data_IF_900652399282
#
_entry.id   IF_900652399282
#
_cell.length_a   1.000
_cell.length_b   1.000
_cell.length_c   1.000
_cell.angle_alpha   90.00
_cell.angle_beta   90.00
_cell.angle_gamma   90.00
#
_symmetry.space_group_name_H-M   'P 1'
#
loop_
_entity.id
_entity.type
_entity.pdbx_description
1 polymer ?
#
# COMPACT_ATOMS: atom_id res chain seq x y z
N UNK A 1 16.23 -12.41 39.80
CA UNK A 1 16.71 -11.26 39.16
C UNK A 1 15.99 -10.56 37.87
N UNK A 2 16.00 -12.09 37.09
CA UNK A 2 15.67 -11.67 35.16
C UNK A 2 14.31 -11.36 35.21
N UNK A 3 13.39 -11.82 36.06
CA UNK A 3 11.61 -11.56 36.49
C UNK A 3 11.55 -9.67 36.66
N UNK A 4 12.37 -8.94 37.62
CA UNK A 4 11.84 -7.84 37.56
C UNK A 4 12.50 -6.89 36.52
N UNK A 5 13.25 -7.44 35.80
CA UNK A 5 13.78 -6.57 35.00
C UNK A 5 12.69 -6.12 33.32
N UNK A 6 11.71 -7.70 33.37
CA UNK A 6 10.82 -7.49 32.48
C UNK A 6 9.18 -6.55 32.71
N UNK A 7 9.21 -6.56 33.57
CA UNK A 7 8.28 -6.19 34.47
C UNK A 7 8.30 -4.13 34.31
N UNK A 8 9.30 -3.87 35.00
CA UNK A 8 9.69 -2.43 34.25
C UNK A 8 9.93 -1.90 33.02
N UNK A 9 10.29 -2.58 31.79
CA UNK A 9 10.07 -2.72 31.03
C UNK A 9 8.70 -2.46 30.19
N UNK A 10 7.91 -3.27 30.48
CA UNK A 10 6.64 -3.18 30.34
C UNK A 10 5.39 -1.53 30.58
N UNK A 11 5.50 -1.51 32.20
CA UNK A 11 5.38 -0.42 32.87
C UNK A 11 6.38 1.38 32.03
N UNK A 12 7.41 1.04 31.63
CA UNK A 12 8.11 2.23 31.00
C UNK A 12 7.42 2.39 29.66
N UNK A 13 7.00 1.10 28.81
CA UNK A 13 6.23 1.65 27.84
C UNK A 13 4.97 1.77 27.51
N UNK A 14 4.17 1.42 28.69
CA UNK A 14 2.86 2.29 28.96
C UNK A 14 3.08 3.44 29.43
N UNK A 15 3.93 3.99 29.97
CA UNK A 15 3.63 5.61 30.22
C UNK A 15 4.17 6.34 29.07
N UNK A 16 4.86 5.80 28.89
CA UNK A 16 5.90 6.52 27.41
C UNK A 16 4.03 6.32 26.18
N UNK A 17 3.65 5.47 25.84
CA UNK A 17 2.62 5.52 25.06
C UNK A 17 1.49 6.48 25.57
N UNK A 18 1.42 6.53 26.77
CA UNK A 18 0.19 7.03 27.42
C UNK A 18 0.08 9.07 27.39
N UNK A 19 1.28 9.05 27.57
CA UNK A 19 1.77 10.40 27.57
C UNK A 19 2.54 11.23 26.26
N UNK A 20 2.62 10.72 25.23
CA UNK A 20 2.67 10.76 23.67
C UNK A 20 1.40 11.13 23.10
N UNK A 21 0.06 10.31 23.61
CA UNK A 21 -1.54 10.45 23.15
C UNK A 21 -2.20 11.72 23.77
N UNK A 22 -1.31 12.20 24.91
CA UNK A 22 -2.18 13.36 25.31
C UNK A 22 -1.85 15.06 24.59
N UNK A 23 -0.31 14.94 24.20
CA UNK A 23 0.14 15.73 23.80
C UNK A 23 0.37 16.57 21.67
N UNK A 24 -1.22 15.80 21.21
CA UNK A 24 -1.31 15.90 19.66
C UNK A 24 -2.72 17.32 20.39
N UNK A 25 -2.03 18.69 19.73
CA UNK A 25 -2.59 19.86 19.75
C UNK A 25 -3.88 19.41 18.74
N UNK A 26 -4.97 20.02 19.08
CA UNK A 26 -6.39 19.88 18.28
C UNK A 26 -6.00 20.58 17.01
N UNK A 27 -5.93 20.35 15.91
CA UNK A 27 -4.71 21.11 14.63
C UNK A 27 -5.73 21.72 13.96
N UNK A 28 -6.01 22.99 13.54
CA UNK A 28 -6.07 23.88 12.26
C UNK A 28 -6.02 22.96 11.21
N UNK A 29 -4.92 22.40 10.92
CA UNK A 29 -4.78 21.85 9.91
C UNK A 29 -5.99 20.78 9.07
N UNK A 30 -6.77 20.63 10.01
CA UNK A 30 -8.10 19.66 9.96
C UNK A 30 -8.92 20.11 8.67
N UNK A 31 -8.54 21.53 9.06
CA UNK A 31 -9.44 22.21 7.49
C UNK A 31 -8.98 22.21 6.24
N UNK A 32 -7.70 22.94 6.56
CA UNK A 32 -6.83 22.54 5.13
C UNK A 32 -6.64 21.31 4.63
N UNK A 33 -7.11 20.42 4.93
CA UNK A 33 -7.52 18.78 4.94
C UNK A 33 -8.43 18.13 4.07
N UNK A 34 -9.38 19.08 4.82
CA UNK A 34 -10.66 18.81 3.90
C UNK A 34 -10.60 20.17 2.76
N UNK A 35 -10.27 21.17 2.55
CA UNK A 35 -9.88 21.69 1.09
C UNK A 35 -8.98 21.21 0.30
N UNK A 36 -7.84 20.76 0.56
CA UNK A 36 -6.70 19.72 -0.40
C UNK A 36 -7.87 18.48 -0.50
N UNK A 37 -8.21 17.78 0.25
CA UNK A 37 -9.58 17.08 -0.27
C UNK A 37 -10.27 17.00 -1.46
N UNK A 38 -11.30 18.35 -0.86
CA UNK A 38 -12.08 18.73 -2.24
C UNK A 38 -11.45 19.40 -3.48
N UNK A 39 -10.12 19.56 -3.37
CA UNK A 39 -9.30 19.97 -4.14
C UNK A 39 -9.01 19.07 -5.29
N UNK A 40 -8.74 18.23 -4.35
CA UNK A 40 -7.81 17.21 -5.54
C UNK A 40 -8.96 16.30 -6.00
N UNK A 41 -10.20 16.11 -5.14
CA UNK A 41 -11.35 15.41 -5.65
C UNK A 41 -11.76 16.23 -7.41
N UNK A 42 -11.88 17.34 -7.40
CA UNK A 42 -12.19 18.37 -8.66
C UNK A 42 -10.82 18.17 -9.60
N UNK A 43 -10.12 17.98 -9.64
CA UNK A 43 -8.78 17.93 -10.43
C UNK A 43 -9.16 16.16 -10.55
N UNK A 44 -9.55 14.97 -10.11
CA UNK A 44 -9.46 13.55 -10.81
C UNK A 44 -11.19 13.66 -11.06
N UNK A 45 -11.69 14.57 -10.68
CA UNK A 45 -13.53 14.59 -10.93
C UNK A 45 -13.67 14.98 -12.44
N UNK A 46 -12.98 14.72 -13.42
CA UNK A 46 -13.86 14.11 -14.98
C UNK A 46 -14.06 12.50 -14.83
N UNK A 47 -14.65 12.30 -14.19
CA UNK A 47 -15.71 11.08 -14.27
C UNK A 47 -15.22 9.95 -14.08
N UNK A 48 -15.65 9.44 -12.94
CA UNK A 48 -15.88 7.91 -12.09
C UNK A 48 -17.03 7.85 -11.42
N UNK A 49 -18.39 7.94 -12.23
CA UNK A 49 -19.31 7.18 -11.24
C UNK A 49 -18.74 5.82 -10.63
N UNK A 50 -19.58 5.54 -9.90
CA UNK A 50 -18.52 3.91 -9.52
C UNK A 50 -19.43 2.86 -10.41
N UNK A 51 -18.63 2.46 -11.21
CA UNK A 51 -18.62 1.45 -12.13
C UNK A 51 -19.15 0.07 -11.30
N UNK A 52 -20.63 -0.05 -11.68
CA UNK A 52 -21.07 -1.24 -10.51
C UNK A 52 -20.13 -2.65 -11.33
N UNK A 53 -20.01 -3.58 -10.49
CA UNK A 53 -18.74 -4.55 -10.77
C UNK A 53 -17.31 -3.80 -10.75
N UNK A 54 -16.93 -3.17 -9.89
CA UNK A 54 -15.83 -3.28 -9.67
C UNK A 54 -14.65 -4.16 -9.23
N UNK A 55 -13.42 -4.43 -9.20
CA UNK A 55 -12.50 -5.16 -8.40
C UNK A 55 -12.47 -4.86 -6.56
N UNK A 56 -12.90 -3.48 -6.74
CA UNK A 56 -12.73 -2.61 -5.34
C UNK A 56 -14.31 -3.41 -4.70
N UNK A 57 -15.16 -3.66 -5.41
CA UNK A 57 -16.12 -4.23 -4.42
C UNK A 57 -15.98 -5.65 -3.87
N UNK A 58 -15.53 -6.37 -4.89
CA UNK A 58 -15.39 -7.90 -4.74
C UNK A 58 -13.66 -7.91 -3.94
N UNK A 59 -12.91 -7.29 -3.68
CA UNK A 59 -11.62 -7.21 -2.83
C UNK A 59 -11.49 -5.90 -1.56
N UNK A 60 -12.38 -5.89 -0.67
CA UNK A 60 -12.35 -4.70 -0.23
C UNK A 60 -11.53 -4.33 0.75
N UNK A 61 -10.89 -5.66 1.40
CA UNK A 61 -9.30 -5.36 2.55
C UNK A 61 -8.31 -5.24 1.88
N UNK A 62 -8.43 -5.39 0.55
CA UNK A 62 -7.11 -5.03 -0.46
C UNK A 62 -7.23 -3.45 -1.01
N UNK A 63 -8.20 -2.70 -1.48
CA UNK A 63 -8.64 -1.41 -1.13
C UNK A 63 -8.33 -0.65 0.21
N UNK A 64 -8.90 -1.12 1.39
CA UNK A 64 -8.53 -0.84 2.62
C UNK A 64 -7.16 -1.04 3.24
N UNK A 65 -6.37 -2.10 3.21
CA UNK A 65 -4.57 -1.96 3.24
C UNK A 65 -4.49 -1.04 2.32
N UNK A 66 -4.64 -0.62 0.87
CA UNK A 66 -4.02 -0.02 0.18
C UNK A 66 -3.91 1.73 0.49
N UNK A 67 -5.16 1.97 1.35
CA UNK A 67 -5.96 3.31 1.93
C UNK A 67 -5.09 3.28 2.77
N UNK A 68 -4.60 2.40 3.71
CA UNK A 68 -3.96 2.38 5.53
C UNK A 68 -2.20 2.97 5.22
N UNK A 69 -2.10 2.16 4.00
CA UNK A 69 -0.86 2.80 3.67
C UNK A 69 -0.54 3.23 2.94
N UNK A 70 -1.44 4.51 2.84
CA UNK A 70 -1.11 5.85 2.10
C UNK A 70 -0.23 6.77 2.17
N UNK A 71 0.15 7.13 3.74
CA UNK A 71 1.02 8.10 4.45
C UNK A 71 2.48 7.27 4.34
N UNK A 72 2.23 5.93 4.98
CA UNK A 72 3.71 4.97 4.98
C UNK A 72 4.39 5.13 3.40
N UNK A 73 4.21 4.64 2.48
CA UNK A 73 4.35 3.94 1.61
C UNK A 73 4.21 5.34 0.21
N UNK A 74 3.04 5.97 0.72
CA UNK A 74 2.88 7.14 -0.21
C UNK A 74 2.36 6.44 -1.60
N UNK A 75 1.19 5.24 -0.98
CA UNK A 75 0.52 4.17 -1.94
C UNK A 75 -0.73 5.23 -2.33
N UNK A 76 -0.98 5.41 -3.48
CA UNK A 76 -1.86 5.57 -4.62
C UNK A 76 -2.84 4.47 -5.57
N UNK A 77 -3.83 4.57 -5.36
CA UNK A 77 -4.94 3.57 -6.01
C UNK A 77 -4.19 4.41 -7.50
N UNK A 78 -4.47 3.41 -8.49
CA UNK A 78 -3.30 3.73 -10.03
C UNK A 78 -4.72 3.09 -10.91
N UNK A 79 -5.34 2.09 -10.67
CA UNK A 79 -6.83 1.37 -11.28
C UNK A 79 -7.77 0.77 -10.67
N UNK A 80 -9.01 0.79 -10.47
CA UNK A 80 -10.01 0.31 -10.43
C UNK A 80 -10.95 0.27 -11.24
N UNK A 81 -11.19 -1.38 -12.02
CA UNK A 81 -12.45 -1.37 -12.77
C UNK A 81 -12.47 -2.75 -12.69
N UNK A 82 -13.49 -3.68 -13.39
CA UNK A 82 -14.38 -4.72 -12.95
C UNK A 82 -13.29 -6.05 -13.37
N UNK A 83 -11.99 -5.57 -14.12
CA UNK A 83 -10.78 -6.88 -13.98
C UNK A 83 -10.01 -6.48 -13.06
N UNK A 84 -9.19 -5.29 -12.80
CA UNK A 84 -8.68 -4.67 -12.28
C UNK A 84 -8.55 -4.22 -10.91
N UNK A 85 -7.93 -4.53 -9.39
CA UNK A 85 -7.79 -3.42 -8.77
C UNK A 85 -6.41 -3.39 -8.31
N UNK A 86 -5.29 -2.15 -8.67
CA UNK A 86 -4.50 -2.31 -8.33
C UNK A 86 -4.15 -0.59 -7.63
N UNK A 87 -2.84 -0.52 -6.63
CA UNK A 87 -2.71 0.26 -6.02
C UNK A 87 -0.50 0.38 -6.44
N UNK A 88 -0.51 1.63 -6.49
CA UNK A 88 1.23 2.18 -6.64
C UNK A 88 2.18 2.59 -5.58
N UNK A 89 3.32 2.60 -5.45
CA UNK A 89 3.79 3.32 -4.77
C UNK A 89 5.49 3.56 -5.47
N UNK A 90 6.04 5.25 -4.89
CA UNK A 90 7.04 5.39 -5.65
C UNK A 90 8.41 4.20 -4.87
N UNK A 91 9.48 4.38 -6.18
CA UNK A 91 10.86 4.36 -5.84
C UNK A 91 11.62 4.85 -5.47
N UNK A 92 12.33 5.29 -4.48
CA UNK A 92 12.93 6.06 -3.97
C UNK A 92 14.57 5.85 -4.49
N UNK A 93 15.38 6.33 -5.05
CA UNK A 93 16.82 6.58 -4.98
C UNK A 93 17.18 8.01 -5.57
N UNK A 94 17.92 8.73 -5.14
CA UNK A 94 18.04 10.25 -5.00
C UNK A 94 17.11 10.91 -6.00
N UNK A 95 15.76 10.72 -5.95
CA UNK A 95 14.30 10.84 -6.28
C UNK A 95 13.61 9.67 -7.07
N UNK A 96 12.45 10.19 -7.71
CA UNK A 96 11.47 8.77 -7.53
C UNK A 96 12.43 8.44 -8.94
N UNK A 97 12.57 6.97 -8.68
CA UNK A 97 13.21 5.95 -10.07
C UNK A 97 11.69 4.76 -10.71
N UNK A 98 11.23 4.92 -9.94
CA UNK A 98 10.09 3.73 -10.29
C UNK A 98 9.06 3.75 -9.78
N UNK A 99 7.75 2.84 -10.21
CA UNK A 99 6.62 2.37 -9.17
C UNK A 99 6.87 1.07 -8.96
N UNK A 100 6.44 0.71 -7.43
CA UNK A 100 5.89 -1.01 -7.15
C UNK A 100 4.28 -0.31 -7.10
N UNK A 101 3.86 -1.68 -8.18
CA UNK A 101 2.53 -1.93 -8.56
C UNK A 101 1.89 -2.92 -8.03
N UNK A 102 0.78 -3.01 -6.95
CA UNK A 102 0.22 -3.79 -6.17
C UNK A 102 -1.28 -4.06 -6.54
N UNK A 103 -1.85 -5.60 -6.96
CA UNK A 103 -2.78 -5.59 -7.10
C UNK A 103 -3.77 -6.73 -7.35
N UNK A 104 -4.75 -7.44 -7.70
CA UNK A 104 -5.62 -8.20 -7.93
C UNK A 104 -5.96 -7.55 -9.44
N UNK A 105 -5.71 -8.80 -10.77
CA UNK A 105 -6.04 -8.48 -11.77
C UNK A 105 -6.80 -9.85 -11.81
N UNK A 106 -8.07 -9.91 -12.83
CA UNK A 106 -8.97 -11.01 -12.90
C UNK A 106 -8.20 -11.66 -14.84
N UNK A 107 -7.34 -13.05 -14.39
CA UNK A 107 -7.45 -13.57 -15.71
C UNK A 107 -8.05 -14.54 -15.56
N UNK A 108 -8.46 -14.40 -16.95
CA UNK A 108 -9.86 -15.36 -18.02
C UNK A 108 -10.80 -16.26 -16.59
N UNK A 109 -11.11 -15.26 -15.74
CA UNK A 109 -12.27 -15.43 -14.52
C UNK A 109 -11.49 -15.62 -13.16
N UNK A 110 -10.08 -15.68 -13.41
CA UNK A 110 -9.95 -16.07 -12.19
C UNK A 110 -8.64 -14.99 -11.58
N UNK A 111 -8.91 -14.50 -10.66
CA UNK A 111 -8.20 -13.29 -10.00
C UNK A 111 -6.76 -13.81 -9.26
N UNK A 112 -5.94 -13.14 -9.53
CA UNK A 112 -5.01 -13.50 -9.08
C UNK A 112 -4.37 -12.02 -8.70
N UNK A 113 -3.26 -12.09 -6.94
CA UNK A 113 -2.93 -11.15 -6.83
C UNK A 113 -0.65 -11.00 -7.74
N UNK A 114 -0.60 -10.09 -7.73
CA UNK A 114 0.77 -9.48 -8.48
C UNK A 114 1.12 -8.83 -7.28
N UNK A 115 2.33 -8.55 -7.71
CA UNK A 115 3.27 -7.50 -7.53
C UNK A 115 4.29 -7.31 -8.67
N UNK A 116 4.28 -6.02 -9.30
CA UNK A 116 5.10 -5.72 -10.20
C UNK A 116 6.10 -4.48 -10.28
N UNK A 117 7.16 -4.35 -10.72
CA UNK A 117 7.93 -3.20 -10.64
C UNK A 117 8.38 -2.44 -12.11
N UNK A 118 7.69 -1.21 -12.49
CA UNK A 118 8.04 -0.10 -13.47
C UNK A 118 8.85 0.76 -13.04
N UNK A 119 9.63 0.91 -13.46
CA UNK A 119 11.14 1.72 -13.24
C UNK A 119 10.51 3.23 -15.23
N UNK A 120 10.97 4.65 -14.32
CA UNK A 120 10.89 5.33 -15.20
C UNK A 120 11.67 5.24 -16.75
N UNK A 121 12.52 4.42 -16.61
CA UNK A 121 13.43 3.91 -17.63
C UNK A 121 12.27 2.92 -18.87
N UNK A 122 11.66 2.27 -17.98
CA UNK A 122 10.32 1.49 -19.12
C UNK A 122 11.01 0.28 -18.66
N UNK A 123 11.79 0.27 -17.23
CA UNK A 123 12.25 -1.34 -17.61
C UNK A 123 10.88 -2.02 -16.32
N UNK A 124 10.45 -3.10 -17.09
CA UNK A 124 9.47 -3.63 -16.51
C UNK A 124 9.89 -5.52 -15.35
N UNK A 125 9.89 -5.30 -14.24
CA UNK A 125 9.46 -6.52 -13.77
C UNK A 125 8.58 -7.60 -13.13
N UNK A 126 8.39 -7.88 -14.06
CA UNK A 126 6.74 -8.80 -13.45
C UNK A 126 6.91 -9.42 -12.08
N UNK A 127 5.90 -9.80 -10.42
CA UNK A 127 6.29 -10.66 -9.93
C UNK A 127 5.72 -11.78 -10.24
N UNK A 128 5.15 -12.97 -9.48
CA UNK A 128 4.24 -13.95 -9.51
C UNK A 128 3.20 -13.47 -9.56
N UNK A 129 2.55 -14.12 -10.19
CA UNK A 129 0.77 -14.43 -10.36
C UNK A 129 0.42 -15.33 -9.56
N UNK A 130 -0.13 -14.52 -8.17
CA UNK A 130 -0.73 -15.81 -7.19
C UNK A 130 -2.29 -16.38 -7.49
N UNK A 131 -2.69 -17.18 -7.87
CA UNK A 131 -4.44 -17.26 -7.60
C UNK A 131 -4.59 -17.48 -6.00
N UNK A 132 -6.18 -16.12 -6.15
CA UNK A 132 -6.57 -16.22 -4.88
C UNK A 132 -8.05 -17.01 -5.12
N UNK A 133 -8.76 -17.37 -4.11
CA UNK A 133 -10.01 -17.39 -4.25
C UNK A 133 -10.87 -16.90 -3.32
N UNK A 134 -10.69 -15.97 -2.35
CA UNK A 134 -11.39 -15.19 -1.84
C UNK A 134 -10.54 -13.86 -1.56
N UNK A 135 -11.32 -12.51 -0.71
CA UNK A 135 -10.75 -11.40 -0.11
C UNK A 135 -9.81 -12.00 1.38
N UNK A 136 -8.34 -11.58 0.89
CA UNK A 136 -7.92 -12.05 2.17
C UNK A 136 -7.92 -10.73 2.83
N UNK A 137 -7.45 -11.13 4.33
CA UNK A 137 -7.30 -10.31 5.77
C UNK A 137 -6.36 -8.94 5.12
N UNK A 138 -5.85 -7.94 5.65
CA UNK A 138 -5.29 -6.85 5.89
C UNK A 138 -4.07 -7.56 6.26
N UNK A 139 -4.11 -8.36 6.93
CA UNK A 139 -2.73 -8.60 7.73
C UNK A 139 -2.06 -10.01 6.87
N UNK A 140 -3.04 -10.81 5.78
CA UNK A 140 -2.64 -11.81 4.95
C UNK A 140 -2.10 -11.08 3.48
N UNK A 141 -2.90 -10.17 3.48
CA UNK A 141 -2.57 -9.34 2.43
C UNK A 141 -0.90 -8.58 2.81
N UNK A 142 -0.39 -8.21 3.87
CA UNK A 142 0.83 -7.37 4.27
C UNK A 142 1.34 -8.82 4.14
N UNK A 143 1.29 -9.86 4.15
CA UNK A 143 2.43 -10.82 4.58
C UNK A 143 2.45 -11.20 3.03
N UNK A 144 1.37 -11.52 2.34
CA UNK A 144 1.55 -12.06 0.77
C UNK A 144 2.45 -10.64 -0.18
N UNK A 145 2.10 -9.75 -0.10
CA UNK A 145 2.88 -8.60 -0.53
C UNK A 145 4.49 -7.84 -0.46
N UNK A 146 4.12 -8.45 0.93
CA UNK A 146 5.49 -8.34 1.32
C UNK A 146 6.40 -9.47 1.03
N UNK A 147 6.04 -10.67 0.85
CA UNK A 147 6.98 -11.48 0.27
C UNK A 147 6.96 -11.30 -1.24
N UNK A 148 6.15 -11.08 -1.95
CA UNK A 148 6.22 -10.92 -3.30
C UNK A 148 7.01 -9.79 -3.80
N UNK A 149 6.75 -8.57 -2.47
CA UNK A 149 7.96 -7.65 -3.10
C UNK A 149 9.61 -8.37 -2.58
N UNK A 150 9.54 -9.18 -1.10
CA UNK A 150 10.98 -9.69 -1.13
C UNK A 150 11.51 -10.64 -2.55
N UNK A 151 10.67 -11.14 -3.11
CA UNK A 151 10.99 -11.88 -4.12
C UNK A 151 11.76 -11.31 -5.50
N UNK A 152 11.14 -9.70 -5.52
CA UNK A 152 12.03 -8.99 -6.68
C UNK A 152 13.40 -9.18 -6.13
N UNK A 153 14.00 -8.45 -4.89
CA UNK A 153 15.38 -8.91 -4.49
C UNK A 153 16.35 -9.85 -4.89
N UNK A 154 15.71 -11.24 -5.22
CA UNK A 154 16.62 -12.30 -5.12
C UNK A 154 16.75 -11.99 -7.12
N UNK A 155 16.07 -10.77 -7.29
CA UNK A 155 16.27 -10.91 -9.18
C UNK A 155 17.81 -9.66 -9.07
N UNK A 156 18.69 -10.73 -9.48
CA UNK A 156 20.45 -9.41 -9.92
C UNK A 156 19.64 -8.14 -10.76
N UNK A 157 19.09 -8.22 -11.97
CA UNK A 157 18.60 -7.17 -12.74
C UNK A 157 17.66 -5.96 -12.17
N UNK A 158 17.38 -6.53 -11.11
CA UNK A 158 16.17 -5.53 -10.24
C UNK A 158 17.02 -4.68 -8.93
N UNK A 159 17.91 -5.79 -8.66
CA UNK A 159 19.07 -5.11 -7.25
C UNK A 159 19.79 -4.05 -8.53
N UNK A 160 20.19 -4.21 -9.65
CA UNK A 160 20.97 -3.48 -10.68
C UNK A 160 20.38 -2.27 -10.76
N UNK A 161 19.17 -2.55 -10.88
CA UNK A 161 18.06 -0.99 -11.94
C UNK A 161 17.82 -0.01 -10.26
N UNK A 162 17.92 -0.56 -9.29
CA UNK A 162 17.66 -0.08 -8.16
C UNK A 162 18.86 0.99 -7.72
N UNK A 163 20.02 0.31 -7.60
CA UNK A 163 21.39 1.00 -7.39
C UNK A 163 21.95 1.86 -8.28
N UNK A 164 21.47 1.85 -9.69
CA UNK A 164 22.05 2.54 -11.10
C UNK A 164 21.17 4.25 -10.72
#
# INVERSE_FOLDING_TARGET
MLIFIIIVLVIVGFIIHDNLSNQLPKNEKMDEYQYARDSYSRQVGEKSQPVEGTMKEKYPNLFDYGYDKRYELKMELYKDDGKTIEFKHPILNKGIIGYVHHGIEDVYGKPHIYVDVKFKNGKLFRGARLPIEEDLTKDEYNEVLGQMILSHWSNPDYVQAIMS
#
